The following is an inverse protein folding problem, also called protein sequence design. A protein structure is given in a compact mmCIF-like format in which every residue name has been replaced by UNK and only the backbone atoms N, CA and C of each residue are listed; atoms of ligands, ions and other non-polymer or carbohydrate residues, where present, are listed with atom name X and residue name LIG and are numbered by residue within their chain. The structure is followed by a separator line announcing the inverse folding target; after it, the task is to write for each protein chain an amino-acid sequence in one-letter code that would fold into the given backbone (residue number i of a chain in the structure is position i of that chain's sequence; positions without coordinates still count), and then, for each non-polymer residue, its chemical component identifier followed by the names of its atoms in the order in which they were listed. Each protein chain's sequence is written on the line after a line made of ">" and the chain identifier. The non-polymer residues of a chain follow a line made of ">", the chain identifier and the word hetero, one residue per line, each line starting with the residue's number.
data_IF_928558538817
#
_entry.id   IF_928558538817
#
_cell.length_a   1.000
_cell.length_b   1.000
_cell.length_c   1.000
_cell.angle_alpha   90.00
_cell.angle_beta   90.00
_cell.angle_gamma   90.00
#
_symmetry.space_group_name_H-M   'P 1'
#
loop_
_entity.id
_entity.type
_entity.pdbx_description
1 polymer ?
#
# COMPACT_ATOMS: atom_id res chain seq x y z
N UNK A 1 5.71 -27.37 -13.64
CA UNK A 1 5.27 -26.14 -13.82
C UNK A 1 6.59 -25.15 -12.98
N UNK A 2 6.32 -23.81 -13.68
CA UNK A 2 7.26 -22.51 -13.42
C UNK A 2 6.43 -21.33 -12.88
N UNK A 3 6.45 -21.09 -11.51
CA UNK A 3 5.68 -20.36 -10.99
C UNK A 3 6.51 -18.53 -11.28
N UNK A 4 8.36 -18.73 -11.32
CA UNK A 4 8.97 -17.47 -11.78
C UNK A 4 9.97 -17.85 -12.41
N UNK A 5 10.91 -16.98 -12.65
CA UNK A 5 12.05 -17.46 -13.00
C UNK A 5 13.47 -16.01 -13.03
N UNK A 6 14.76 -16.25 -12.77
CA UNK A 6 15.88 -15.57 -12.46
C UNK A 6 16.09 -13.99 -13.60
N UNK A 7 15.81 -12.84 -13.44
CA UNK A 7 16.25 -12.33 -15.15
C UNK A 7 17.58 -11.36 -14.23
N UNK A 8 18.60 -12.55 -14.92
CA UNK A 8 20.28 -12.07 -14.20
C UNK A 8 20.69 -10.50 -14.44
N UNK A 9 20.16 -10.34 -15.51
CA UNK A 9 20.26 -8.51 -15.96
C UNK A 9 19.86 -7.60 -15.04
N UNK A 10 18.97 -7.70 -14.60
CA UNK A 10 18.08 -6.63 -13.33
C UNK A 10 18.46 -7.40 -11.86
N UNK A 11 19.04 -8.68 -12.05
CA UNK A 11 19.26 -9.10 -10.54
C UNK A 11 17.81 -9.42 -9.97
N UNK A 12 16.83 -9.93 -10.19
CA UNK A 12 15.76 -9.96 -10.09
C UNK A 12 14.90 -11.32 -9.87
N UNK A 13 14.22 -11.74 -9.15
CA UNK A 13 13.27 -12.99 -9.12
C UNK A 13 11.94 -12.63 -9.71
N UNK A 14 11.56 -12.84 -11.22
CA UNK A 14 10.35 -12.56 -12.02
C UNK A 14 9.38 -13.60 -11.32
N UNK A 15 8.26 -12.83 -10.75
CA UNK A 15 7.01 -13.56 -10.56
C UNK A 15 6.00 -13.44 -11.43
N UNK A 16 5.30 -13.69 -13.07
CA UNK A 16 4.29 -13.25 -13.93
C UNK A 16 3.07 -14.02 -13.43
N UNK A 17 2.65 -14.69 -12.03
CA UNK A 17 1.46 -15.35 -11.79
C UNK A 17 1.21 -15.28 -10.38
N UNK A 18 -0.30 -14.98 -10.42
CA UNK A 18 -0.73 -14.68 -8.90
C UNK A 18 -1.38 -15.94 -8.43
N UNK A 19 -1.38 -17.16 -9.11
CA UNK A 19 -1.94 -18.67 -8.75
C UNK A 19 -0.53 -19.61 -7.80
N UNK A 20 0.22 -18.82 -7.48
CA UNK A 20 1.58 -19.62 -6.45
C UNK A 20 0.24 -20.61 -5.20
N UNK A 21 1.10 -21.85 -4.58
CA UNK A 21 0.43 -22.75 -4.05
C UNK A 21 0.92 -21.82 -2.82
N UNK A 22 1.72 -20.97 -2.31
CA UNK A 22 1.95 -20.37 -0.94
C UNK A 22 2.67 -19.39 -1.41
N UNK A 23 2.17 -17.91 -0.36
CA UNK A 23 3.01 -16.84 -0.87
C UNK A 23 4.57 -16.80 -0.87
N UNK A 24 5.15 -16.18 -2.05
CA UNK A 24 6.50 -16.01 -1.78
C UNK A 24 6.74 -14.36 -1.73
N UNK A 25 7.77 -14.73 -0.65
CA UNK A 25 7.92 -13.25 0.21
C UNK A 25 9.42 -12.79 -0.38
N UNK A 26 9.68 -11.16 -0.45
CA UNK A 26 10.98 -11.28 -0.22
C UNK A 26 10.89 -10.15 0.80
N UNK A 27 12.47 -10.05 1.65
CA UNK A 27 12.92 -8.94 2.75
C UNK A 27 13.31 -8.02 1.85
N UNK A 28 12.74 -6.60 2.06
CA UNK A 28 13.54 -5.26 2.16
C UNK A 28 14.03 -4.73 3.48
N UNK A 29 15.18 -4.10 3.25
CA UNK A 29 15.16 -2.89 4.60
C UNK A 29 16.98 -3.34 4.70
N UNK A 30 17.31 -2.21 5.81
CA UNK A 30 18.65 -2.49 6.01
C UNK A 30 18.78 -1.78 7.20
N UNK A 31 19.62 -2.21 8.15
CA UNK A 31 19.83 -1.52 9.52
C UNK A 31 18.68 -1.74 10.45
N UNK A 32 18.00 -1.14 11.00
CA UNK A 32 16.55 -1.17 12.07
C UNK A 32 15.71 -1.52 11.25
N UNK A 33 15.12 -1.14 10.30
CA UNK A 33 13.65 -1.16 9.52
C UNK A 33 14.02 -2.48 8.55
N UNK A 34 13.09 -2.96 7.93
CA UNK A 34 12.67 -3.96 7.59
C UNK A 34 11.09 -4.22 6.87
N UNK A 35 11.03 -4.78 6.04
CA UNK A 35 9.95 -4.66 5.63
C UNK A 35 9.54 -6.14 4.77
N UNK A 36 8.50 -6.89 4.72
CA UNK A 36 8.18 -8.39 4.13
C UNK A 36 7.13 -8.60 3.06
N UNK A 37 7.12 -8.45 1.87
CA UNK A 37 6.42 -8.68 1.26
C UNK A 37 6.05 -9.76 0.08
N UNK A 38 5.00 -10.04 0.13
CA UNK A 38 4.83 -11.09 -0.73
C UNK A 38 4.03 -10.56 -2.80
N UNK A 39 4.19 -11.82 -3.28
CA UNK A 39 3.91 -11.59 -4.60
C UNK A 39 3.10 -10.96 -4.95
N UNK A 40 1.89 -10.53 -4.31
CA UNK A 40 0.05 -9.85 -4.32
C UNK A 40 0.61 -8.57 -3.54
N UNK A 41 1.19 -8.30 -2.86
CA UNK A 41 1.84 -6.98 -2.17
C UNK A 41 1.31 -6.86 -0.62
N UNK A 42 0.41 -7.80 -0.29
CA UNK A 42 0.37 -8.24 0.84
C UNK A 42 1.45 -8.38 1.91
N UNK A 43 1.47 -7.89 3.41
CA UNK A 43 3.39 -7.88 3.59
C UNK A 43 2.72 -6.75 5.22
N UNK A 44 4.02 -6.23 5.82
CA UNK A 44 4.15 -5.48 6.57
C UNK A 44 5.88 -4.41 6.87
N UNK A 45 5.16 -3.57 7.38
CA UNK A 45 6.70 -2.97 7.99
C UNK A 45 7.04 -2.77 9.75
N UNK A 46 8.70 -3.64 9.99
CA UNK A 46 8.83 -3.53 11.06
C UNK A 46 9.87 -2.72 11.47
N UNK A 47 9.83 -2.37 12.81
CA UNK A 47 11.63 -1.51 13.00
C UNK A 47 12.21 -2.26 14.40
N UNK A 48 13.13 -3.15 14.74
CA UNK A 48 13.96 -3.79 14.86
C UNK A 48 13.35 -4.78 15.43
N UNK A 49 11.99 -4.97 15.97
CA UNK A 49 11.19 -6.12 16.16
C UNK A 49 10.22 -6.45 15.37
N UNK A 50 9.78 -7.60 15.09
CA UNK A 50 8.54 -7.93 14.60
C UNK A 50 7.80 -8.21 15.39
N UNK A 51 7.88 -8.48 16.68
CA UNK A 51 6.81 -8.65 17.67
C UNK A 51 6.26 -7.23 18.40
N UNK A 52 7.27 -6.44 18.70
CA UNK A 52 7.33 -5.08 19.93
C UNK A 52 7.08 -4.02 18.86
N UNK A 53 7.48 -3.76 17.41
CA UNK A 53 8.12 -2.74 16.61
C UNK A 53 7.15 -2.57 15.57
N UNK A 54 5.93 -3.71 15.58
CA UNK A 54 4.91 -3.84 14.07
C UNK A 54 4.73 -2.29 13.79
N UNK A 55 5.05 -2.17 12.37
CA UNK A 55 4.79 -0.57 12.26
C UNK A 55 2.89 -0.34 11.46
N UNK A 56 3.21 -1.61 10.35
CA UNK A 56 1.78 -1.97 9.79
C UNK A 56 0.97 -3.25 9.82
N UNK A 57 -0.18 -3.35 9.74
CA UNK A 57 -0.68 -4.52 9.96
C UNK A 57 -0.70 -5.67 8.82
N UNK A 58 -0.70 -7.02 9.42
CA UNK A 58 -0.28 -7.68 8.33
C UNK A 58 -0.94 -9.23 9.03
N UNK A 59 -1.89 -10.21 8.41
CA UNK A 59 -2.74 -11.05 8.66
C UNK A 59 -2.21 -12.49 7.79
N UNK A 60 -1.10 -13.17 7.86
CA UNK A 60 -0.91 -14.43 7.15
C UNK A 60 -1.60 -15.66 7.46
N UNK A 61 -2.50 -16.34 6.22
CA UNK A 61 -3.70 -16.78 6.56
C UNK A 61 -4.91 -16.54 7.09
N UNK A 62 -5.07 -15.19 7.03
CA UNK A 62 -5.86 -14.33 7.27
C UNK A 62 -7.20 -14.80 6.21
N UNK A 63 -8.91 -14.30 6.11
CA UNK A 63 -9.50 -13.81 5.47
C UNK A 63 -10.06 -12.24 5.10
N UNK A 64 -9.45 -11.41 3.51
CA UNK A 64 -8.45 -12.42 2.64
C UNK A 64 -7.81 -13.19 2.82
N UNK A 65 -6.60 -13.88 2.51
CA UNK A 65 -5.42 -13.99 2.85
C UNK A 65 -4.58 -13.38 2.60
N UNK A 66 -3.38 -13.50 3.85
CA UNK A 66 -2.08 -12.41 3.61
C UNK A 66 -2.11 -11.01 2.94
N UNK A 67 -3.21 -10.48 3.97
CA UNK A 67 -3.67 -9.42 3.83
C UNK A 67 -3.86 -8.23 5.59
N UNK A 68 -4.13 -6.83 5.68
CA UNK A 68 -3.98 -6.08 4.25
C UNK A 68 -1.83 -5.94 3.79
N UNK A 69 -2.25 -5.12 3.23
CA UNK A 69 -0.68 -4.81 2.48
C UNK A 69 -0.54 -3.43 2.28
N UNK A 70 0.85 -3.20 1.30
CA UNK A 70 1.13 -1.71 0.51
C UNK A 70 0.40 -1.25 -0.36
N UNK A 71 -0.53 -1.37 -1.01
CA UNK A 71 -1.83 -1.09 -1.84
C UNK A 71 -1.45 0.31 -2.73
N UNK A 72 -1.77 0.04 -4.18
CA UNK A 72 -1.76 1.58 -4.59
C UNK A 72 -3.23 0.91 -5.49
N UNK A 73 -4.41 1.78 -5.30
CA UNK A 73 -5.58 1.90 -6.08
C UNK A 73 -5.08 3.22 -7.27
N UNK A 74 -5.71 2.60 -8.79
CA UNK A 74 -5.82 3.61 -9.31
C UNK A 74 -7.49 3.40 -9.95
N UNK A 75 -8.03 4.41 -9.91
CA UNK A 75 -9.56 5.00 -10.50
C UNK A 75 -9.48 5.92 -11.60
N UNK A 76 -9.97 5.39 -12.74
CA UNK A 76 -10.12 5.85 -14.37
C UNK A 76 -11.38 7.27 -13.47
N UNK A 77 -11.42 8.48 -13.53
CA UNK A 77 -12.37 9.13 -13.30
C UNK A 77 -13.70 9.26 -14.06
N UNK A 78 -13.01 9.03 -15.61
CA UNK A 78 -13.92 9.01 -16.90
C UNK A 78 -15.25 8.34 -17.13
N UNK A 79 -14.82 6.92 -16.51
CA UNK A 79 -15.67 5.57 -16.81
C UNK A 79 -15.96 5.18 -14.84
N UNK A 80 -15.07 5.56 -13.96
CA UNK A 80 -15.08 5.02 -12.51
C UNK A 80 -15.26 3.81 -12.26
N UNK A 81 -13.93 3.18 -13.28
CA UNK A 81 -13.71 1.84 -12.90
C UNK A 81 -12.32 2.15 -12.30
N UNK A 82 -11.76 1.14 -11.25
CA UNK A 82 -10.41 1.16 -10.50
C UNK A 82 -10.30 -0.44 -10.69
N UNK A 83 -9.16 -0.26 -10.28
CA UNK A 83 -7.75 -1.55 -9.94
C UNK A 83 -7.20 -0.95 -8.71
N UNK A 84 -5.97 -1.92 -8.55
CA UNK A 84 -5.08 -2.07 -8.12
C UNK A 84 -3.79 -2.75 -8.87
N UNK A 85 -2.36 -2.02 -8.44
CA UNK A 85 -1.02 -1.62 -9.08
C UNK A 85 -0.90 -3.04 -8.88
N UNK A 86 -0.70 -3.71 -7.49
CA UNK A 86 -0.48 -5.01 -6.90
C UNK A 86 -1.73 -6.04 -7.89
N UNK A 87 -2.13 -7.04 -7.71
CA UNK A 87 -3.39 -8.01 -8.02
C UNK A 87 -3.96 -7.66 -7.19
N UNK A 88 -3.41 -8.53 -5.72
CA UNK A 88 -4.45 -7.72 -4.41
C UNK A 88 -4.27 -6.49 -4.40
N UNK A 89 -5.67 -5.89 -3.26
CA UNK A 89 -6.46 -6.47 -2.84
C UNK A 89 -7.91 -6.28 -3.85
N UNK A 90 -7.88 -5.65 -5.56
CA UNK A 90 -9.05 -5.51 -5.91
C UNK A 90 -8.98 -6.87 -7.00
N UNK A 91 -7.95 -7.53 -7.18
CA UNK A 91 -7.89 -8.64 -8.01
C UNK A 91 -8.85 -8.96 -9.14
N UNK A 92 -8.73 -7.63 -10.04
CA UNK A 92 -8.98 -7.59 -11.64
C UNK A 92 -8.29 -8.52 -12.39
N UNK A 93 -7.97 -9.21 -13.44
CA UNK A 93 -7.89 -9.62 -14.49
C UNK A 93 -6.74 -8.48 -15.01
N UNK A 94 -5.81 -8.47 -15.23
CA UNK A 94 -4.64 -7.64 -15.80
C UNK A 94 -4.44 -8.24 -17.19
N UNK A 95 -3.78 -6.94 -17.84
CA UNK A 95 -3.11 -7.65 -19.22
C UNK A 95 -2.15 -8.12 -19.02
N UNK A 96 -1.27 -7.38 -18.53
CA UNK A 96 -0.01 -7.82 -17.77
C UNK A 96 -0.03 -7.26 -16.23
N UNK A 97 0.56 -8.57 -15.33
CA UNK A 97 1.14 -8.66 -14.35
C UNK A 97 2.35 -9.28 -14.03
N UNK A 98 3.18 -8.34 -13.25
CA UNK A 98 4.59 -8.69 -12.97
C UNK A 98 4.89 -8.55 -11.15
N UNK A 99 5.52 -9.32 -10.16
CA UNK A 99 5.74 -9.22 -9.02
C UNK A 99 7.76 -9.41 -8.85
N UNK A 100 8.47 -8.06 -9.06
CA UNK A 100 10.04 -8.36 -8.89
C UNK A 100 10.41 -8.31 -7.70
N UNK A 101 10.90 -9.66 -7.01
CA UNK A 101 11.84 -9.61 -5.86
C UNK A 101 13.27 -9.03 -6.35
N UNK A 102 13.53 -8.10 -5.91
CA UNK A 102 15.15 -7.45 -5.94
C UNK A 102 16.04 -7.51 -4.71
N UNK A 103 17.22 -7.03 -5.04
CA UNK A 103 17.62 -6.87 -3.58
C UNK A 103 17.48 -5.65 -2.59
N UNK A 104 16.76 -6.07 -1.87
CA UNK A 104 16.66 -4.69 -0.80
C UNK A 104 15.32 -4.24 -1.62
N UNK A 105 14.28 -4.28 -2.63
CA UNK A 105 12.82 -4.11 -2.64
C UNK A 105 12.27 -4.71 -3.65
N UNK A 106 11.05 -4.53 -3.49
CA UNK A 106 9.76 -5.19 -4.35
C UNK A 106 9.24 -4.18 -4.98
N UNK A 107 9.00 -4.45 -6.62
CA UNK A 107 8.03 -3.79 -7.60
C UNK A 107 7.37 -4.78 -8.07
N UNK A 108 6.20 -4.54 -8.45
CA UNK A 108 4.79 -4.64 -8.53
C UNK A 108 4.21 -3.63 -10.00
N UNK A 109 4.12 -4.87 -10.82
CA UNK A 109 4.09 -3.96 -12.44
C UNK A 109 2.61 -4.42 -13.12
N UNK A 110 1.91 -3.55 -13.95
CA UNK A 110 0.48 -3.82 -14.13
C UNK A 110 0.51 -2.84 -15.43
N UNK A 111 -0.38 -3.74 -16.62
CA UNK A 111 -1.31 -3.13 -17.59
C UNK A 111 -2.40 -3.44 -17.17
N UNK A 112 -3.56 -2.26 -17.33
CA UNK A 112 -4.65 -2.37 -17.05
C UNK A 112 -5.19 -1.06 -17.28
N UNK A 113 -6.17 -1.38 -18.79
CA UNK A 113 -7.56 -0.39 -19.37
C UNK A 113 -6.47 0.95 -20.13
N UNK A 114 -4.76 0.43 -20.49
CA UNK A 114 -4.21 1.16 -21.42
C UNK A 114 -3.29 1.75 -20.63
N UNK A 115 -3.52 1.94 -19.19
CA UNK A 115 -2.42 2.45 -18.12
C UNK A 115 -1.48 1.51 -17.65
N UNK A 116 -0.30 1.78 -17.87
CA UNK A 116 1.18 0.83 -17.22
C UNK A 116 0.93 1.49 -15.88
N UNK A 117 1.55 0.67 -15.05
CA UNK A 117 1.93 1.31 -13.24
C UNK A 117 2.92 0.53 -12.97
N UNK A 118 3.70 1.03 -12.25
CA UNK A 118 4.80 0.28 -11.49
C UNK A 118 4.62 1.09 -9.88
N UNK A 119 4.97 0.41 -8.96
CA UNK A 119 4.69 0.17 -7.48
C UNK A 119 6.22 -0.34 -7.19
N UNK A 120 7.06 0.55 -6.57
CA UNK A 120 8.48 -0.31 -5.92
C UNK A 120 8.21 0.15 -4.78
N UNK A 121 8.95 -0.75 -3.38
CA UNK A 121 8.95 -0.44 -2.18
C UNK A 121 10.25 -0.84 -1.56
N UNK A 122 10.79 0.19 -0.89
CA UNK A 122 11.98 -0.03 -0.83
C UNK A 122 12.42 0.46 0.89
N UNK A 123 13.32 0.29 1.54
CA UNK A 123 13.71 0.96 3.27
C UNK A 123 14.84 1.84 2.66
N UNK A 124 15.17 3.05 2.53
CA UNK A 124 16.04 4.12 2.94
C UNK A 124 17.53 3.57 3.90
N UNK A 125 18.61 3.89 2.88
CA UNK A 125 19.56 3.08 3.62
C UNK A 125 19.88 4.00 5.27
N UNK A 126 19.61 5.47 5.03
CA UNK A 126 20.03 6.08 6.40
C UNK A 126 19.50 6.68 7.52
N UNK A 127 18.06 6.06 7.69
CA UNK A 127 16.62 6.39 7.93
C UNK A 127 15.74 5.34 7.70
N UNK A 128 14.89 5.20 9.07
CA UNK A 128 13.80 4.02 9.59
C UNK A 128 12.55 4.56 8.46
N UNK A 129 12.79 4.48 7.08
CA UNK A 129 11.78 5.09 6.10
C UNK A 129 11.48 4.23 5.25
N UNK A 130 10.25 3.61 5.22
CA UNK A 130 9.81 2.96 3.46
C UNK A 130 9.70 4.00 2.64
N UNK A 131 9.89 3.70 1.70
CA UNK A 131 9.88 4.45 0.08
C UNK A 131 9.06 3.44 -0.49
N UNK A 132 7.98 4.54 -1.36
CA UNK A 132 6.83 3.95 -2.26
C UNK A 132 7.70 4.74 -3.47
N UNK A 133 8.08 4.57 -4.73
CA UNK A 133 8.00 4.81 -5.69
C UNK A 133 7.14 4.56 -6.83
N UNK A 134 6.18 5.56 -7.49
CA UNK A 134 5.15 4.98 -7.74
C UNK A 134 5.12 5.67 -9.51
N UNK A 135 4.86 4.89 -10.14
CA UNK A 135 4.98 5.45 -11.87
C UNK A 135 3.95 4.85 -12.80
N UNK A 136 3.04 5.88 -13.39
CA UNK A 136 1.95 5.60 -14.26
C UNK A 136 2.58 6.36 -15.54
N UNK A 137 2.03 5.50 -16.57
CA UNK A 137 2.26 6.00 -18.25
C UNK A 137 0.53 5.64 -18.66
N UNK A 138 0.33 6.32 -19.39
CA UNK A 138 -1.24 6.55 -20.22
C UNK A 138 -0.39 6.05 -21.89
N UNK A 139 -0.80 4.79 -22.01
CA UNK A 139 -0.59 4.18 -23.34
C UNK A 139 -1.92 4.11 -24.13
N UNK A 140 -3.13 4.59 -23.80
CA UNK A 140 -4.02 5.40 -24.52
C UNK A 140 -3.86 6.43 -25.48
N UNK A 141 -4.74 6.28 -26.80
CA UNK A 141 -4.71 7.86 -28.00
C UNK A 141 -5.57 8.40 -27.20
N UNK A 142 -6.15 8.52 -26.06
CA UNK A 142 -6.27 9.97 -25.43
C UNK A 142 -5.71 10.24 -23.80
N UNK A 143 -6.53 11.62 -23.18
CA UNK A 143 -6.10 11.83 -21.82
C UNK A 143 -6.95 11.45 -21.57
N UNK A 144 -6.40 10.86 -19.92
CA UNK A 144 -7.16 9.55 -19.29
C UNK A 144 -6.99 10.58 -17.80
N UNK A 145 -7.96 11.10 -16.58
CA UNK A 145 -8.12 11.51 -15.62
C UNK A 145 -8.29 10.66 -14.51
N UNK A 146 -6.90 10.13 -13.73
CA UNK A 146 -6.68 9.39 -13.04
C UNK A 146 -7.13 9.55 -11.64
N UNK A 147 -7.19 8.97 -10.70
CA UNK A 147 -7.22 9.29 -8.99
C UNK A 147 -6.14 8.00 -8.37
N UNK A 148 -5.41 8.53 -7.45
CA UNK A 148 -4.44 7.41 -6.93
C UNK A 148 -4.72 7.35 -5.20
N UNK A 149 -4.53 6.42 -5.17
CA UNK A 149 -4.72 6.25 -3.76
C UNK A 149 -3.93 5.47 -2.84
N UNK A 150 -2.85 5.58 -1.92
CA UNK A 150 -2.34 4.77 -1.71
C UNK A 150 -3.06 4.31 -0.30
N UNK A 151 -2.42 3.18 0.03
CA UNK A 151 -3.37 2.54 1.62
C UNK A 151 -2.60 1.26 2.32
N UNK A 152 -2.19 1.74 3.71
CA UNK A 152 -2.33 0.83 4.55
C UNK A 152 -2.39 1.00 5.84
N UNK A 153 -2.52 -0.29 6.75
CA UNK A 153 -3.27 -0.23 8.41
C UNK A 153 -2.13 -0.42 9.09
N UNK A 154 -2.19 0.82 9.97
CA UNK A 154 -1.05 1.01 10.98
C UNK A 154 -1.77 -0.25 12.04
N UNK A 155 -0.39 -1.14 12.73
CA UNK A 155 -0.62 -2.16 13.52
C UNK A 155 -0.38 -0.94 15.27
N UNK A 156 -0.76 -1.95 15.90
CA UNK A 156 -0.52 -1.59 17.08
C UNK A 156 1.12 -1.56 18.12
N UNK A 157 1.87 -1.59 17.52
CA UNK A 157 3.36 -2.23 17.80
C UNK A 157 3.29 -3.86 17.79
N UNK A 158 2.80 -4.53 19.31
CA UNK A 158 2.42 -5.80 19.56
C UNK A 158 1.90 -6.35 18.57
N UNK A 159 2.01 -7.36 17.90
CA UNK A 159 1.53 -8.51 16.89
C UNK A 159 0.66 -9.06 17.52
N UNK A 160 0.80 -9.44 18.88
CA UNK A 160 -0.08 -10.68 19.26
C UNK A 160 -1.91 -9.51 20.20
N UNK A 161 -1.04 -8.37 20.67
CA UNK A 161 -2.50 -7.44 20.96
C UNK A 161 -3.41 -6.43 19.43
N UNK A 162 -2.70 -6.68 18.46
CA UNK A 162 -2.93 -6.54 17.05
C UNK A 162 -4.21 -8.00 16.37
N UNK A 163 -3.02 -8.82 16.79
CA UNK A 163 -4.21 -9.84 16.15
C UNK A 163 -5.16 -10.34 17.24
N UNK A 164 -5.16 -10.96 18.48
CA UNK A 164 -5.88 -11.30 19.54
C UNK A 164 -7.09 -10.62 20.19
N UNK A 165 -6.78 -8.85 20.32
CA UNK A 165 -7.59 -8.75 20.59
C UNK A 165 -7.90 -6.92 20.06
N UNK A 166 -8.88 -7.07 19.21
CA UNK A 166 -9.67 -6.01 17.95
C UNK A 166 -10.48 -5.39 18.78
N UNK A 167 -10.96 -5.38 20.02
CA UNK A 167 -11.39 -4.43 21.07
C UNK A 167 -10.07 -3.74 21.34
N UNK A 168 -8.98 -3.88 21.60
CA UNK A 168 -8.24 -2.95 22.04
C UNK A 168 -7.91 -1.97 21.25
N UNK A 169 -7.90 -2.00 19.62
CA UNK A 169 -7.72 -1.08 18.34
C UNK A 169 -8.51 -0.11 18.48
N UNK A 170 -9.70 -0.33 19.31
CA UNK A 170 -10.77 0.86 19.12
C UNK A 170 -10.17 2.13 20.37
N UNK A 171 -9.75 1.75 21.22
CA UNK A 171 -9.19 2.72 22.50
C UNK A 171 -7.17 2.80 22.13
N UNK A 172 -6.83 1.76 21.52
CA UNK A 172 -5.07 2.40 21.77
C UNK A 172 -4.41 2.82 20.84
N UNK A 173 -4.87 3.54 20.04
CA UNK A 173 -4.33 4.86 19.33
C UNK A 173 -5.05 5.73 18.85
N UNK A 174 -4.48 6.96 18.54
CA UNK A 174 -5.54 7.93 17.75
C UNK A 174 -4.86 8.20 16.36
N UNK A 175 -5.76 8.95 15.59
CA UNK A 175 -4.90 9.32 14.34
C UNK A 175 -5.54 10.63 13.76
N UNK A 176 -4.39 11.26 13.36
CA UNK A 176 -4.41 12.88 12.77
C UNK A 176 -4.16 13.08 11.24
N UNK A 177 -4.80 14.01 10.32
CA UNK A 177 -4.03 13.96 9.43
C UNK A 177 -3.52 15.72 9.76
N UNK A 178 -2.49 16.45 8.99
CA UNK A 178 -2.00 17.46 9.12
C UNK A 178 -1.05 17.83 7.57
N UNK A 179 -1.46 18.91 7.12
CA UNK A 179 -0.50 19.23 6.23
C UNK A 179 0.04 18.03 5.46
N UNK A 180 -0.78 17.27 5.19
CA UNK A 180 0.21 15.89 3.66
C UNK A 180 0.60 15.07 4.73
N UNK A 181 0.46 14.95 5.88
CA UNK A 181 0.85 13.96 6.95
C UNK A 181 -0.06 13.11 7.64
N UNK A 182 -0.23 11.71 7.75
CA UNK A 182 -1.17 11.29 8.48
C UNK A 182 -0.07 10.84 10.05
N UNK A 183 -0.54 11.07 11.17
CA UNK A 183 0.03 10.55 12.05
C UNK A 183 -0.71 9.69 13.14
N UNK A 184 -0.22 8.33 13.24
CA UNK A 184 -0.96 7.71 13.98
C UNK A 184 -0.30 7.09 15.46
N UNK A 185 -0.97 7.53 16.22
CA UNK A 185 -0.22 8.22 18.24
C UNK A 185 -0.67 6.53 18.61
N UNK A 186 0.04 6.16 19.90
CA UNK A 186 0.03 4.77 20.46
C UNK A 186 0.13 5.52 21.88
N UNK A 187 -1.25 4.99 22.47
CA UNK A 187 -1.54 5.65 23.68
C UNK A 187 -0.90 4.92 24.87
N UNK A 188 -0.37 3.59 24.90
CA UNK A 188 0.70 2.79 26.01
C UNK A 188 1.98 2.64 25.25
N UNK A 189 2.61 3.23 24.70
CA UNK A 189 4.07 3.63 24.14
C UNK A 189 4.54 5.39 24.68
N UNK A 190 5.46 5.02 25.36
CA UNK A 190 5.74 7.01 25.54
C UNK A 190 6.45 7.00 24.50
N UNK A 191 5.62 8.25 23.65
CA UNK A 191 6.42 8.30 22.27
C UNK A 191 6.73 7.91 21.33
N UNK A 192 5.62 7.02 21.24
CA UNK A 192 5.01 5.76 20.31
C UNK A 192 4.41 6.69 19.02
N UNK A 193 4.57 7.28 18.20
CA UNK A 193 4.11 7.49 16.90
C UNK A 193 4.24 6.81 15.63
N UNK A 194 3.54 6.63 14.93
CA UNK A 194 3.85 5.98 13.13
C UNK A 194 3.50 7.71 12.51
N UNK A 195 4.22 7.53 11.43
CA UNK A 195 3.44 8.05 10.59
C UNK A 195 3.16 8.22 8.72
N UNK A 196 2.14 8.68 7.97
CA UNK A 196 3.03 8.33 6.54
C UNK A 196 1.96 9.96 5.93
N UNK A 197 3.29 9.86 5.24
CA UNK A 197 3.11 11.41 4.28
C UNK A 197 3.69 11.27 2.96
N UNK A 198 3.32 12.03 2.53
CA UNK A 198 3.82 12.53 0.37
C UNK A 198 4.71 13.39 0.42
N UNK A 199 5.53 13.57 -0.58
CA UNK A 199 5.97 14.65 -0.96
C UNK A 199 5.17 15.86 -2.13
N UNK A 200 3.88 14.95 -2.05
CA UNK A 200 2.65 16.31 -2.66
C UNK A 200 1.98 16.91 -2.10
N UNK A 201 1.07 17.71 -2.07
CA UNK A 201 -0.03 18.17 -1.51
C UNK A 201 -0.87 17.20 -2.04
N UNK A 202 -1.87 16.47 -0.94
CA UNK A 202 -3.12 15.03 -0.93
C UNK A 202 -4.23 16.13 -1.81
N UNK A 203 -4.64 15.75 -2.55
CA UNK A 203 -6.31 16.04 -2.73
C UNK A 203 -7.22 15.40 -2.20
N UNK A 204 -6.65 14.62 -1.38
CA UNK A 204 -8.09 13.88 -0.60
C UNK A 204 -7.00 12.93 0.66
N UNK A 205 -7.69 12.40 1.46
CA UNK A 205 -7.22 11.82 2.34
C UNK A 205 -8.05 10.67 3.35
N UNK A 206 -7.43 9.20 3.88
CA UNK A 206 -8.42 8.74 5.30
C UNK A 206 -7.74 8.04 6.16
N UNK A 207 -7.74 8.19 7.37
CA UNK A 207 -7.30 8.05 8.68
C UNK A 207 -8.23 7.09 9.22
N UNK A 208 -8.91 6.83 8.61
CA UNK A 208 -10.05 5.48 9.58
C UNK A 208 -10.35 4.58 8.02
N UNK A 209 -10.19 3.19 8.50
CA UNK A 209 -10.24 2.16 7.94
C UNK A 209 -11.55 2.11 7.62
N UNK A 210 -12.47 1.83 8.52
CA UNK A 210 -14.16 1.59 8.30
C UNK A 210 -14.89 2.50 7.36
N UNK A 211 -14.63 4.04 7.30
CA UNK A 211 -15.01 4.75 6.53
C UNK A 211 -14.42 5.02 4.96
N UNK A 212 -12.92 4.54 4.91
CA UNK A 212 -12.69 4.72 3.94
C UNK A 212 -12.83 3.39 3.00
N UNK A 213 -13.33 2.64 3.46
CA UNK A 213 -13.98 1.17 3.28
C UNK A 213 -15.53 0.75 2.60
N UNK A 214 -16.17 1.76 3.70
CA UNK A 214 -17.52 1.38 4.10
C UNK A 214 -18.02 0.73 4.43
N UNK A 215 -19.73 0.09 5.07
CA UNK A 215 -20.26 -0.80 5.98
C UNK A 215 -20.17 -1.72 5.06
N UNK A 216 -19.57 -2.99 5.60
CA UNK A 216 -19.62 -4.44 4.75
C UNK A 216 -19.17 -4.88 4.02
N UNK A 217 -17.95 -3.49 3.46
CA UNK A 217 -17.01 -3.59 2.45
C UNK A 217 -15.42 -4.33 2.99
N UNK A 218 -14.79 -4.70 1.95
CA UNK A 218 -12.92 -4.73 2.14
C UNK A 218 -12.20 -3.90 1.39
N UNK A 219 -11.08 -4.62 1.37
CA UNK A 219 -9.90 -3.75 0.64
C UNK A 219 -9.95 -4.04 -0.83
N UNK A 220 -10.94 -5.15 -0.88
CA UNK A 220 -11.29 -5.37 -2.24
C UNK A 220 -12.36 -4.46 -3.07
N UNK A 221 -13.10 -3.57 -2.87
CA UNK A 221 -14.49 -2.53 -2.61
C UNK A 221 -14.36 -1.62 -1.93
N UNK A 222 -13.25 -0.78 -1.50
CA UNK A 222 -13.46 0.38 -1.01
C UNK A 222 -14.18 1.33 -1.62
N UNK A 223 -14.99 1.88 -0.50
CA UNK A 223 -16.47 3.14 -0.86
C UNK A 223 -15.50 4.10 -1.67
N UNK A 224 -14.17 4.77 -0.88
CA UNK A 224 -13.98 5.80 -1.05
C UNK A 224 -13.23 6.34 -2.02
N UNK A 225 -12.50 4.70 -2.79
CA UNK A 225 -11.90 4.42 -4.17
C UNK A 225 -13.32 4.46 -5.50
N UNK A 226 -14.53 3.59 -5.01
CA UNK A 226 -15.42 3.51 -5.81
C UNK A 226 -15.83 5.19 -6.28
N UNK A 227 -15.91 5.64 -5.18
CA UNK A 227 -16.69 7.40 -5.63
C UNK A 227 -15.73 8.16 -5.45
N UNK A 228 -14.51 8.25 -5.79
CA UNK A 228 -13.47 8.87 -6.05
C UNK A 228 -13.28 9.83 -4.82
N UNK A 229 -14.22 10.27 -3.41
CA UNK A 229 -14.23 10.63 -2.92
C UNK A 229 -13.39 10.28 -1.53
N UNK A 230 -12.32 10.83 -0.94
CA UNK A 230 -11.34 10.35 -0.04
C UNK A 230 -10.95 11.86 1.12
N UNK A 231 -12.21 12.26 2.00
CA UNK A 231 -11.64 13.30 3.01
C UNK A 231 -12.34 12.61 4.42
N UNK A 232 -11.51 11.62 4.81
CA UNK A 232 -12.24 11.34 6.41
C UNK A 232 -11.01 11.37 7.40
N UNK A 233 -11.40 12.34 8.08
CA UNK A 233 -10.35 12.97 9.49
C UNK A 233 -10.21 11.85 10.34
N UNK A 234 -9.12 11.94 11.08
CA UNK A 234 -8.68 11.14 12.17
C UNK A 234 -9.38 10.86 13.45
N UNK A 235 -9.50 10.14 14.25
CA UNK A 235 -10.06 10.52 15.92
C UNK A 235 -9.06 9.83 16.55
N UNK A 236 -9.38 9.91 17.84
CA UNK A 236 -9.38 8.89 18.61
C UNK A 236 -10.17 7.57 18.64
N UNK A 237 -9.38 6.44 19.02
CA UNK A 237 -10.00 4.85 18.90
C UNK A 237 -10.44 4.68 17.53
N UNK A 238 -10.51 3.38 17.55
CA UNK A 238 -10.67 2.73 15.70
C UNK A 238 -9.88 2.57 15.36
N UNK A 239 -10.07 2.24 13.66
CA UNK A 239 -9.04 0.98 12.89
C UNK A 239 -8.52 2.04 12.06
N UNK A 240 -7.41 2.53 12.66
CA UNK A 240 -6.41 3.62 11.73
C UNK A 240 -5.83 3.07 10.09
N UNK A 241 -6.21 3.36 9.19
CA UNK A 241 -5.42 3.56 8.27
C UNK A 241 -4.88 5.02 7.30
N UNK A 242 -3.71 4.81 6.69
CA UNK A 242 -2.97 5.58 6.23
C UNK A 242 -3.50 5.47 4.49
N UNK A 243 -4.51 6.54 4.50
CA UNK A 243 -4.88 6.55 2.34
C UNK A 243 -4.24 7.92 2.21
N UNK A 244 -3.34 8.03 1.47
CA UNK A 244 -3.82 9.69 0.71
C UNK A 244 -3.88 9.46 -0.71
N UNK A 245 -4.74 10.70 -1.57
CA UNK A 245 -4.99 10.66 -2.44
C UNK A 245 -4.48 11.87 -3.14
N UNK A 246 -3.72 11.41 -4.92
CA UNK A 246 -3.04 12.38 -6.05
C UNK A 246 -4.41 12.16 -6.97
N UNK A 247 -4.87 13.15 -7.58
CA UNK A 247 -5.67 13.28 -8.91
C UNK A 247 -4.63 13.66 -9.77
N UNK A 248 -4.44 13.02 -11.04
CA UNK A 248 -3.72 13.36 -12.23
C UNK A 248 -4.57 13.30 -13.33
N UNK A 249 -3.58 14.20 -14.23
CA UNK A 249 -4.34 13.82 -15.67
C UNK A 249 -3.02 13.57 -16.41
N UNK A 250 -2.99 12.48 -17.71
CA UNK A 250 -2.19 11.88 -18.44
C UNK A 250 -2.44 12.15 -19.92
N UNK A 251 -1.78 12.89 -20.42
CA UNK A 251 -2.09 13.20 -22.07
C UNK A 251 -1.49 11.70 -22.29
N UNK A 252 -1.91 11.20 -23.80
CA UNK A 252 -1.53 10.06 -24.59
C UNK A 252 -0.08 9.93 -24.71
N UNK A 253 0.76 8.96 -24.31
CA UNK A 253 2.00 8.64 -24.26
C UNK A 253 2.67 9.39 -22.88
N UNK A 254 1.96 10.07 -21.68
CA UNK A 254 2.61 10.68 -20.83
C UNK A 254 2.97 9.73 -19.45
N UNK A 255 4.20 9.55 -19.21
CA UNK A 255 4.65 9.50 -17.82
C UNK A 255 4.64 10.39 -17.10
N UNK A 256 3.81 10.24 -15.37
CA UNK A 256 4.27 10.63 -14.59
C UNK A 256 5.35 9.96 -13.89
N UNK A 257 6.50 10.45 -13.54
CA UNK A 257 7.46 10.08 -13.08
C UNK A 257 7.38 10.79 -11.57
N UNK A 258 7.35 9.31 -10.73
CA UNK A 258 7.08 9.77 -9.01
C UNK A 258 5.83 10.72 -8.73
N UNK A 259 4.80 9.78 -8.13
CA UNK A 259 3.96 10.08 -7.34
C UNK A 259 4.39 9.18 -6.20
N UNK A 260 4.39 9.78 -5.15
CA UNK A 260 5.77 10.45 -4.51
C UNK A 260 6.28 9.46 -3.35
N UNK A 261 7.52 9.57 -3.05
CA UNK A 261 8.30 8.71 -2.36
C UNK A 261 7.75 8.93 -0.88
N UNK A 262 7.65 8.29 0.24
CA UNK A 262 7.25 8.60 1.18
C UNK A 262 8.60 8.70 2.07
N UNK A 263 8.83 9.76 3.31
CA UNK A 263 9.74 10.16 4.36
C UNK A 263 9.08 9.92 5.36
N UNK A 264 9.34 8.76 6.32
CA UNK A 264 8.78 8.89 7.76
C UNK A 264 9.83 8.62 8.69
#
# INVERSE_FOLDING_TARGET
>A
MQYGHFDNQSREYVIDRVDLPVSWTNYIGVGDMYGVFNHTAGGYLLYRSPEYHRITRFRPNGVPMDGPGHYIYIRDNDTGDYWSVSWQPVGKDKKFYSCRHGLSYVKYLCDYSAIHAEQKLFVAMDEPIELWDIRLRNDSGIPRNLSVFSYLEFSFHQIQMDNQNFQMSLYASGSRYEVGVIENDLYYEENGFQFFASDFTPDGYACLRDRFLGPYRTERDPLAVETGICEIPGQKGGNHCGVLQKNVTLAPGEEAASIPAWRG
#
